data_IF_764808712155
#
_entry.id   IF_764808712155
#
_cell.length_a   1.000
_cell.length_b   1.000
_cell.length_c   1.000
_cell.angle_alpha   90.00
_cell.angle_beta   90.00
_cell.angle_gamma   90.00
#
_symmetry.space_group_name_H-M   'P 1'
#
loop_
_entity.id
_entity.type
_entity.pdbx_description
1 polymer ?
#
# COMPACT_ATOMS: atom_id res chain seq x y z
N UNK A 1 0.13 -5.01 20.38
CA UNK A 1 0.94 -3.88 19.83
C UNK A 1 1.45 -3.48 21.89
N UNK A 2 0.55 -4.04 22.71
CA UNK A 2 0.60 -3.69 24.26
C UNK A 2 2.01 -4.80 24.39
N UNK A 3 2.02 -6.11 23.82
CA UNK A 3 3.21 -6.83 24.47
C UNK A 3 4.48 -6.96 23.88
N UNK A 4 4.82 -5.84 23.00
CA UNK A 4 6.20 -5.73 22.55
C UNK A 4 6.37 -6.56 21.01
N UNK A 5 5.41 -7.56 20.55
CA UNK A 5 5.17 -8.23 19.67
C UNK A 5 4.62 -7.59 18.32
N UNK A 6 4.53 -7.45 17.30
CA UNK A 6 3.83 -6.59 16.27
C UNK A 6 3.94 -7.49 14.92
N UNK A 7 2.67 -8.12 15.04
CA UNK A 7 2.10 -8.67 13.92
C UNK A 7 2.14 -8.24 12.28
N UNK A 8 2.03 -8.05 11.60
CA UNK A 8 1.31 -7.71 10.31
C UNK A 8 0.12 -7.48 10.19
N UNK A 9 0.27 -6.23 9.17
CA UNK A 9 -1.59 -5.71 9.33
C UNK A 9 -1.50 -4.84 8.15
N UNK A 10 -2.65 -4.93 6.95
CA UNK A 10 -3.21 -3.60 6.32
C UNK A 10 -4.48 -3.25 6.79
N UNK A 11 -5.30 -3.43 6.10
CA UNK A 11 -6.82 -3.22 5.82
C UNK A 11 -7.82 -2.90 7.06
N UNK A 12 -7.35 -3.97 8.49
CA UNK A 12 -8.05 -3.94 9.66
C UNK A 12 -9.29 -4.54 9.68
N UNK A 13 -10.02 -4.87 8.50
CA UNK A 13 -11.22 -5.09 8.34
C UNK A 13 -11.56 -6.38 7.53
N UNK A 14 -10.63 -7.51 7.45
CA UNK A 14 -10.74 -8.49 7.29
C UNK A 14 -10.90 -9.02 5.67
N UNK A 15 -10.23 -7.81 4.99
CA UNK A 15 -10.80 -7.58 3.29
C UNK A 15 -9.03 -8.41 2.86
N UNK A 16 -7.77 -7.80 3.08
CA UNK A 16 -6.50 -8.12 2.66
C UNK A 16 -5.61 -9.42 2.77
N UNK A 17 -6.09 -10.09 3.92
CA UNK A 17 -5.58 -10.94 4.43
C UNK A 17 -3.84 -10.83 4.97
N UNK A 18 -3.43 -9.83 4.92
CA UNK A 18 -2.22 -9.39 5.33
C UNK A 18 -1.87 -9.57 6.80
N UNK A 19 -3.13 -9.89 7.90
CA UNK A 19 -2.56 -10.37 8.83
C UNK A 19 -2.98 -11.88 9.23
N UNK A 20 -2.56 -12.87 7.97
CA UNK A 20 -2.88 -14.22 7.91
C UNK A 20 -2.33 -14.59 9.13
N UNK A 21 -2.35 -15.69 9.95
CA UNK A 21 -1.58 -16.78 10.19
C UNK A 21 -1.77 -17.80 11.26
N UNK A 22 -1.08 -18.59 11.67
CA UNK A 22 -1.56 -20.30 12.04
C UNK A 22 -1.98 -20.26 13.57
N UNK A 23 -3.24 -20.74 14.10
CA UNK A 23 -3.62 -21.52 15.80
C UNK A 23 -2.77 -22.25 15.38
N UNK A 24 -1.64 -22.29 16.28
CA UNK A 24 -0.93 -23.86 16.91
C UNK A 24 -2.07 -24.40 17.89
N UNK A 25 -2.35 -23.80 18.97
CA UNK A 25 -3.57 -23.72 19.86
C UNK A 25 -4.42 -22.91 20.22
N UNK A 26 -5.24 -23.36 20.84
CA UNK A 26 -6.51 -22.68 21.54
C UNK A 26 -7.35 -22.34 20.41
N UNK A 27 -8.25 -21.44 20.59
CA UNK A 27 -10.15 -21.04 19.88
C UNK A 27 -10.31 -19.26 19.55
N UNK A 28 -10.65 -19.14 18.64
CA UNK A 28 -11.29 -17.89 18.05
C UNK A 28 -12.86 -18.13 17.55
N UNK A 29 -12.68 -17.14 17.68
CA UNK A 29 -14.37 -16.66 16.69
C UNK A 29 -13.94 -15.81 15.42
N UNK A 30 -13.81 -16.02 14.46
CA UNK A 30 -13.65 -15.31 13.20
C UNK A 30 -14.75 -14.13 13.19
N UNK A 31 -14.59 -12.91 12.96
CA UNK A 31 -15.05 -12.29 12.09
C UNK A 31 -15.69 -12.26 10.83
N UNK A 32 -16.28 -10.94 10.86
CA UNK A 32 -16.39 -10.60 9.37
C UNK A 32 -15.20 -10.38 8.56
N UNK A 33 -14.89 -11.32 7.76
CA UNK A 33 -14.21 -11.37 6.47
C UNK A 33 -14.13 -11.94 5.11
N UNK A 34 -13.58 -11.33 3.79
CA UNK A 34 -13.71 -11.90 2.64
C UNK A 34 -13.12 -13.36 2.32
N UNK A 35 -13.88 -14.29 1.80
CA UNK A 35 -13.47 -15.54 1.76
C UNK A 35 -11.93 -15.53 0.58
N UNK A 36 -11.91 -14.34 -0.05
CA UNK A 36 -10.44 -14.40 -0.23
C UNK A 36 -9.14 -14.18 0.60
N UNK A 37 -9.57 -13.52 1.39
CA UNK A 37 -8.24 -13.01 2.62
C UNK A 37 -8.14 -14.24 3.43
N UNK A 38 -9.61 -15.19 3.89
CA UNK A 38 -9.78 -16.08 4.24
C UNK A 38 -10.09 -17.32 4.16
N UNK A 39 -9.90 -18.13 3.71
CA UNK A 39 -11.14 -19.57 2.88
C UNK A 39 -11.36 -20.39 4.52
N UNK A 40 -12.84 -20.84 3.75
CA UNK A 40 -13.45 -21.59 5.06
C UNK A 40 -12.26 -23.04 5.04
N UNK A 41 -11.71 -23.36 3.88
CA UNK A 41 -10.81 -24.50 4.13
C UNK A 41 -9.36 -24.25 4.89
N UNK A 42 -8.91 -22.73 4.42
CA UNK A 42 -7.66 -22.31 5.57
C UNK A 42 -8.16 -21.79 7.40
N UNK A 43 -9.50 -22.06 7.14
CA UNK A 43 -10.10 -21.55 8.43
C UNK A 43 -10.18 -23.05 9.25
N UNK A 44 -10.06 -24.17 8.15
CA UNK A 44 -10.35 -25.51 9.03
C UNK A 44 -9.41 -25.98 9.21
N UNK A 45 -8.06 -25.58 8.23
CA UNK A 45 -6.39 -26.14 8.79
C UNK A 45 -5.89 -24.67 9.71
N UNK A 46 -6.63 -24.58 10.69
CA UNK A 46 -6.13 -23.54 11.91
C UNK A 46 -5.74 -21.80 11.23
N UNK A 47 -5.90 -21.48 10.14
CA UNK A 47 -5.58 -20.33 9.69
C UNK A 47 -6.42 -19.52 10.01
N UNK A 48 -5.98 -17.83 10.88
CA UNK A 48 -7.05 -17.07 11.05
C UNK A 48 -6.47 -15.26 10.72
N UNK A 49 -7.46 -14.35 10.95
CA UNK A 49 -7.22 -13.31 10.21
C UNK A 49 -6.97 -12.47 11.56
N UNK A 50 -5.88 -11.93 12.33
CA UNK A 50 -5.69 -11.60 13.55
C UNK A 50 -6.14 -10.28 13.56
N UNK A 51 -6.54 -9.64 12.55
CA UNK A 51 -7.12 -8.16 13.13
C UNK A 51 -8.55 -8.09 13.09
N UNK A 52 -9.63 -9.39 12.92
CA UNK A 52 -10.51 -9.94 13.14
C UNK A 52 -11.18 -10.69 14.20
N UNK A 53 -10.52 -11.64 14.24
CA UNK A 53 -10.44 -13.05 15.31
C UNK A 53 -10.32 -12.70 16.47
N UNK A 54 -11.60 -12.96 17.47
CA UNK A 54 -11.77 -12.91 18.39
C UNK A 54 -10.84 -13.96 19.77
N UNK A 55 -10.35 -14.06 20.47
CA UNK A 55 -10.10 -15.14 21.12
C UNK A 55 -11.24 -15.61 22.17
N UNK A 56 -10.93 -16.80 22.60
CA UNK A 56 -11.80 -17.86 22.78
C UNK A 56 -11.39 -18.26 24.13
N UNK A 57 -9.67 -18.91 24.35
CA UNK A 57 -9.13 -18.95 25.27
C UNK A 57 -7.89 -18.43 25.14
N UNK A 58 -6.65 -18.75 25.96
CA UNK A 58 -5.37 -18.43 25.48
C UNK A 58 -4.85 -19.10 24.17
N UNK A 59 -4.27 -18.35 23.66
CA UNK A 59 -3.97 -18.61 22.25
C UNK A 59 -1.98 -19.11 22.02
N UNK A 60 -1.95 -20.03 21.44
CA UNK A 60 -0.38 -20.46 20.81
C UNK A 60 -0.47 -20.07 19.53
N UNK A 61 0.36 -18.55 18.11
CA UNK A 61 0.13 -18.39 17.87
C UNK A 61 1.29 -18.36 16.49
N UNK A 62 1.31 -18.83 15.12
CA UNK A 62 2.58 -18.84 14.11
C UNK A 62 2.11 -17.57 13.34
N UNK A 63 3.04 -16.33 13.11
CA UNK A 63 3.00 -15.46 12.65
C UNK A 63 4.46 -14.92 12.25
N UNK A 64 4.44 -14.36 11.13
CA UNK A 64 5.49 -13.16 10.76
C UNK A 64 6.03 -12.11 11.83
N UNK A 65 6.78 -12.31 12.79
CA UNK A 65 6.79 -10.97 13.19
C UNK A 65 7.70 -9.50 12.87
N UNK A 66 7.08 -8.26 12.39
CA UNK A 66 7.23 -7.60 11.91
C UNK A 66 8.40 -6.76 12.52
N UNK A 67 9.97 -6.64 12.22
CA UNK A 67 10.09 -5.80 13.00
C UNK A 67 10.15 -3.97 12.54
N UNK A 68 10.31 -3.31 13.43
CA UNK A 68 10.82 -1.88 13.21
C UNK A 68 8.69 -1.47 13.44
N UNK A 69 8.25 -2.20 13.47
CA UNK A 69 6.67 -1.69 13.82
C UNK A 69 6.34 -1.23 15.38
N UNK A 70 6.03 0.00 15.60
CA UNK A 70 6.10 0.65 16.88
C UNK A 70 7.48 1.49 17.36
N UNK A 71 8.24 1.47 16.06
CA UNK A 71 9.41 2.64 16.63
C UNK A 71 8.85 4.12 16.98
N UNK A 72 8.19 4.54 16.10
CA UNK A 72 7.03 5.50 16.12
C UNK A 72 5.59 5.17 16.84
N UNK A 73 5.57 6.28 17.93
CA UNK A 73 4.05 6.49 18.16
C UNK A 73 2.75 6.93 17.05
N UNK A 74 1.73 5.93 17.01
CA UNK A 74 0.74 6.13 16.78
C UNK A 74 0.17 7.46 17.44
N UNK A 75 -0.15 8.32 16.93
CA UNK A 75 -0.52 9.75 17.00
C UNK A 75 -2.15 9.89 16.31
N UNK A 76 -2.90 10.46 17.22
CA UNK A 76 -4.24 11.35 17.00
C UNK A 76 -3.86 12.86 16.60
N UNK A 77 -4.59 13.62 15.49
CA UNK A 77 -3.74 15.11 15.54
C UNK A 77 -4.96 15.83 14.57
N UNK A 78 -5.30 16.64 14.68
CA UNK A 78 -5.67 17.83 13.81
C UNK A 78 -4.68 17.97 12.74
N UNK A 79 -4.96 18.28 11.21
CA UNK A 79 -4.23 19.15 10.54
C UNK A 79 -4.87 19.62 9.47
N UNK A 80 -4.41 20.41 8.82
CA UNK A 80 -4.98 21.60 7.58
C UNK A 80 -4.62 21.07 6.30
N UNK A 81 -5.32 21.24 5.44
CA UNK A 81 -5.56 21.21 4.21
C UNK A 81 -4.57 21.96 3.71
N UNK A 82 -3.43 22.17 3.48
CA UNK A 82 -2.30 23.15 2.60
C UNK A 82 -2.36 23.12 1.00
N UNK A 83 -2.63 21.84 0.44
CA UNK A 83 -3.27 22.47 -0.98
C UNK A 83 -3.97 20.83 -1.39
N UNK A 84 -4.49 21.18 -2.62
CA UNK A 84 -5.47 20.23 -3.48
C UNK A 84 -5.39 20.47 -4.86
N UNK A 85 -4.23 19.92 -5.67
CA UNK A 85 -3.81 19.61 -6.71
C UNK A 85 -4.91 18.72 -7.73
N UNK A 86 -5.35 18.98 -8.32
CA UNK A 86 -6.36 17.56 -9.44
C UNK A 86 -4.83 17.20 -10.67
N UNK A 87 -4.38 16.62 -10.57
CA UNK A 87 -3.06 16.12 -11.41
C UNK A 87 -3.64 14.93 -12.58
N UNK A 88 -5.01 14.54 -12.46
CA UNK A 88 -5.33 13.93 -13.12
C UNK A 88 -6.96 14.19 -13.53
N UNK A 89 -7.77 13.45 -14.37
CA UNK A 89 -9.41 14.02 -13.69
C UNK A 89 -9.97 13.10 -12.37
N UNK A 90 -9.41 12.09 -12.58
CA UNK A 90 -9.59 10.88 -11.30
C UNK A 90 -9.08 11.14 -10.19
N UNK A 91 -7.41 11.78 -9.74
CA UNK A 91 -6.28 11.61 -9.34
C UNK A 91 -6.37 13.38 -8.52
N UNK A 92 -6.07 13.33 -7.14
CA UNK A 92 -6.01 14.82 -6.72
C UNK A 92 -4.83 14.38 -5.69
N UNK A 93 -3.77 15.15 -5.65
CA UNK A 93 -2.86 15.71 -4.80
C UNK A 93 -3.23 16.02 -3.38
N UNK A 94 -3.79 15.61 -1.87
CA UNK A 94 -3.74 16.33 -1.25
C UNK A 94 -2.48 16.50 0.04
N UNK A 95 -2.04 18.09 0.22
CA UNK A 95 -1.22 18.08 0.88
C UNK A 95 -1.89 18.54 2.12
N UNK A 96 -1.19 18.07 3.11
CA UNK A 96 -1.61 18.14 5.09
C UNK A 96 -0.84 19.16 5.61
N UNK A 97 -0.76 19.60 6.06
CA UNK A 97 -0.30 20.89 6.87
C UNK A 97 -0.27 20.36 8.14
N UNK A 98 0.83 19.74 9.17
CA UNK A 98 0.61 19.56 10.61
C UNK A 98 0.59 20.48 11.09
N UNK A 99 0.05 20.65 12.84
CA UNK A 99 0.67 22.17 13.80
C UNK A 99 1.74 21.45 14.12
N UNK A 100 2.53 23.44 14.21
CA UNK A 100 3.97 23.56 14.23
C UNK A 100 4.67 23.09 15.01
N UNK A 101 3.91 22.30 16.43
CA UNK A 101 4.55 21.43 17.56
C UNK A 101 4.56 20.25 17.40
N UNK A 102 4.08 19.58 16.59
CA UNK A 102 3.95 17.78 15.94
C UNK A 102 4.39 17.78 14.96
N UNK A 103 5.14 16.64 14.63
CA UNK A 103 6.15 16.00 13.81
C UNK A 103 5.41 14.48 13.90
N UNK A 104 5.13 14.12 12.99
CA UNK A 104 4.85 12.34 12.34
C UNK A 104 5.91 12.06 12.16
N UNK A 105 6.83 11.60 12.61
CA UNK A 105 7.58 10.39 12.01
C UNK A 105 6.71 9.08 11.86
N UNK A 106 7.35 8.61 11.11
CA UNK A 106 7.33 7.14 9.76
C UNK A 106 7.72 6.33 8.94
N UNK A 107 7.46 5.55 9.06
CA UNK A 107 8.18 4.48 7.67
C UNK A 107 7.75 4.90 5.98
N UNK A 108 8.92 4.95 5.14
CA UNK A 108 8.69 4.92 3.84
C UNK A 108 7.26 3.92 3.25
N UNK A 109 5.76 4.38 3.15
CA UNK A 109 4.77 3.03 2.99
C UNK A 109 4.34 3.38 3.81
N UNK A 110 4.25 3.64 5.09
CA UNK A 110 3.10 3.77 5.59
C UNK A 110 2.18 4.34 5.89
N UNK A 111 0.60 4.69 5.87
CA UNK A 111 -0.60 5.26 5.95
C UNK A 111 -1.37 5.69 7.27
N UNK A 112 -1.77 7.11 6.65
CA UNK A 112 -2.53 7.66 7.61
C UNK A 112 -3.71 7.47 8.05
N UNK A 113 -4.87 7.57 8.88
CA UNK A 113 -6.62 7.18 8.65
C UNK A 113 -7.14 8.66 9.05
N UNK A 114 -8.22 9.11 7.84
CA UNK A 114 -8.44 10.25 8.67
C UNK A 114 -9.94 9.63 9.16
N UNK A 115 -9.99 10.56 10.47
CA UNK A 115 -11.22 10.56 11.58
C UNK A 115 -12.55 11.48 10.53
N UNK A 116 -13.68 10.92 10.35
CA UNK A 116 -14.51 11.31 9.51
C UNK A 116 -15.49 11.82 10.44
N UNK A 117 -16.39 12.89 10.29
CA UNK A 117 -16.98 12.84 11.79
C UNK A 117 -18.05 12.46 12.50
N UNK A 118 -18.72 11.75 11.70
CA UNK A 118 -19.74 10.28 11.99
C UNK A 118 -19.14 8.85 12.65
N UNK A 119 -17.13 9.23 12.91
CA UNK A 119 -16.59 7.97 13.17
C UNK A 119 -15.92 7.21 12.23
N UNK A 120 -16.12 7.58 10.89
CA UNK A 120 -15.81 6.38 10.27
C UNK A 120 -14.51 6.97 9.33
N UNK A 121 -13.44 5.91 9.40
CA UNK A 121 -11.96 6.04 9.19
C UNK A 121 -12.09 5.42 7.66
N UNK A 122 -10.79 6.71 6.65
CA UNK A 122 -9.99 6.54 5.39
C UNK A 122 -8.93 6.42 5.98
N UNK A 123 -8.51 5.62 4.64
CA UNK A 123 -6.76 4.70 5.10
C UNK A 123 -6.29 5.41 4.04
N UNK A 124 -5.20 6.31 3.89
CA UNK A 124 -4.64 6.87 2.38
C UNK A 124 -3.07 6.78 3.05
N UNK A 125 -2.17 6.16 2.13
CA UNK A 125 -0.66 5.82 2.13
C UNK A 125 0.16 7.02 1.85
N UNK A 126 0.69 7.31 2.48
CA UNK A 126 1.82 8.93 2.78
C UNK A 126 2.76 8.36 1.11
N UNK A 127 2.46 9.57 0.61
CA UNK A 127 3.17 9.77 -0.86
C UNK A 127 4.67 10.42 -0.73
N UNK A 128 4.81 11.09 0.16
CA UNK A 128 6.34 11.58 0.75
C UNK A 128 7.35 10.64 1.25
N UNK A 129 8.76 10.69 1.28
CA UNK A 129 9.23 10.15 1.95
C UNK A 129 9.45 11.01 3.38
N UNK A 130 9.47 10.25 4.50
CA UNK A 130 10.08 10.52 6.05
C UNK A 130 10.44 11.52 6.15
N UNK A 131 11.71 12.11 5.41
CA UNK A 131 12.77 12.74 5.71
C UNK A 131 11.79 14.46 4.81
N UNK A 132 11.15 14.75 3.68
CA UNK A 132 10.00 15.79 3.57
C UNK A 132 8.76 15.65 4.53
N UNK A 133 9.51 16.24 5.52
CA UNK A 133 8.23 16.03 6.83
C UNK A 133 7.57 17.41 7.07
N UNK A 134 7.88 18.14 6.52
CA UNK A 134 6.79 19.75 6.44
C UNK A 134 5.37 19.31 6.04
N UNK A 135 5.39 18.83 5.14
CA UNK A 135 4.27 17.88 4.78
C UNK A 135 3.61 17.14 4.50
N UNK A 136 2.13 16.13 4.90
CA UNK A 136 2.14 15.11 4.27
C UNK A 136 1.28 15.15 3.00
N UNK A 137 1.69 14.30 2.29
CA UNK A 137 1.00 14.37 0.61
C UNK A 137 0.71 12.98 0.87
N UNK A 138 -0.69 13.08 0.30
CA UNK A 138 -1.16 11.75 -0.16
C UNK A 138 -2.02 12.04 -1.46
N UNK A 139 -2.27 11.00 -2.31
CA UNK A 139 -2.75 10.41 -3.78
C UNK A 139 -4.21 10.57 -3.62
N UNK A 140 -5.20 10.73 -3.90
CA UNK A 140 -6.69 10.51 -3.61
C UNK A 140 -7.03 10.40 -4.76
N UNK A 141 -7.75 9.10 -5.20
CA UNK A 141 -8.52 8.88 -6.35
C UNK A 141 -9.87 8.79 -6.27
N UNK A 142 -10.76 9.71 -6.96
CA UNK A 142 -12.20 9.85 -6.65
C UNK A 142 -12.75 8.55 -6.92
N UNK A 143 -13.63 8.21 -5.96
CA UNK A 143 -14.52 6.94 -6.07
C UNK A 143 -16.05 7.49 -5.72
N UNK A 144 -17.00 7.88 -7.21
CA UNK A 144 -18.18 8.55 -7.41
C UNK A 144 -18.76 7.81 -6.12
N UNK A 145 -19.78 8.65 -5.19
CA UNK A 145 -20.20 8.03 -3.75
C UNK A 145 -19.62 7.96 -2.90
N UNK A 146 -18.18 8.20 -2.95
CA UNK A 146 -17.14 7.98 -1.81
C UNK A 146 -17.20 8.93 -0.70
N UNK A 147 -17.45 8.75 0.30
CA UNK A 147 -18.14 9.53 1.75
C UNK A 147 -16.56 11.05 1.99
N UNK A 148 -15.28 10.59 1.72
CA UNK A 148 -14.27 10.87 1.48
C UNK A 148 -13.93 11.55 0.32
N UNK A 149 -13.94 10.44 -0.73
CA UNK A 149 -13.56 11.06 -1.97
C UNK A 149 -14.33 12.36 -2.79
N UNK A 150 -15.51 12.29 -2.53
CA UNK A 150 -16.95 13.31 -3.18
C UNK A 150 -16.22 14.26 -2.40
N UNK A 151 -16.17 14.66 -1.11
CA UNK A 151 -15.70 15.46 -0.37
C UNK A 151 -14.45 16.55 -0.73
N UNK A 152 -12.88 15.68 -1.13
CA UNK A 152 -11.95 15.87 -1.88
C UNK A 152 -12.13 16.66 -2.89
N UNK A 153 -12.66 15.83 -3.96
CA UNK A 153 -12.79 16.71 -5.21
C UNK A 153 -14.41 17.87 -5.69
N UNK A 154 -15.42 17.97 -4.13
CA UNK A 154 -16.33 18.89 -4.32
C UNK A 154 -16.02 19.74 -3.36
N UNK A 155 -16.03 19.30 -2.03
CA UNK A 155 -16.67 20.64 -0.97
C UNK A 155 -15.00 20.79 0.03
N UNK A 156 -14.51 19.94 0.21
CA UNK A 156 -13.20 20.34 1.00
C UNK A 156 -12.09 21.20 -0.10
N UNK A 157 -11.73 22.19 1.06
CA UNK A 157 -10.70 23.39 0.76
C UNK A 157 -9.42 23.62 0.90
N UNK A 158 -8.89 24.51 0.65
CA UNK A 158 -7.37 24.67 0.96
C UNK A 158 -7.92 25.56 3.12
N UNK A 159 -7.19 25.05 3.67
CA UNK A 159 -7.65 25.48 5.41
C UNK A 159 -8.41 24.60 6.15
N UNK A 160 -9.00 24.39 5.05
CA UNK A 160 -9.85 22.88 6.49
C UNK A 160 -9.12 22.11 7.16
N UNK A 161 -9.95 21.85 8.29
CA UNK A 161 -9.36 20.98 9.13
C UNK A 161 -9.89 19.45 9.21
N UNK A 162 -9.10 18.63 9.07
CA UNK A 162 -9.35 17.04 9.35
C UNK A 162 -8.69 16.58 10.59
N UNK A 163 -9.00 15.40 11.23
CA UNK A 163 -8.55 15.18 12.43
C UNK A 163 -7.40 13.56 11.41
N UNK A 164 -6.57 13.18 11.48
CA UNK A 164 -5.82 11.92 11.28
C UNK A 164 -5.29 11.32 12.32
N UNK A 165 -5.47 9.98 12.16
CA UNK A 165 -4.56 8.99 13.10
C UNK A 165 -3.18 8.36 12.10
N UNK A 166 -2.00 8.40 12.84
CA UNK A 166 -0.78 7.82 12.17
C UNK A 166 0.68 7.80 12.97
N UNK A 167 1.38 7.35 12.32
CA UNK A 167 1.61 6.25 11.43
C UNK A 167 1.06 5.22 11.84
N UNK A 168 0.69 4.36 10.72
CA UNK A 168 0.11 2.99 10.86
C UNK A 168 0.10 2.03 8.83
N UNK A 169 -0.10 1.15 9.52
CA UNK A 169 0.52 -0.39 8.24
C UNK A 169 1.76 -0.74 8.90
N UNK A 170 2.03 -2.21 7.95
CA UNK A 170 3.19 -2.98 7.74
C UNK A 170 4.11 -2.98 6.41
N UNK A 171 3.60 -2.39 5.60
CA UNK A 171 3.78 -1.62 4.28
C UNK A 171 4.58 -1.03 4.59
N UNK A 172 6.01 -1.05 4.33
CA UNK A 172 7.13 -0.23 4.43
C UNK A 172 8.55 -0.60 3.17
N UNK A 173 9.59 -0.08 2.96
CA UNK A 173 11.33 -0.74 2.82
C UNK A 173 11.29 -1.49 3.97
N UNK A 174 12.28 -2.66 3.74
CA UNK A 174 13.12 -3.03 4.42
C UNK A 174 14.54 -3.14 4.69
N UNK A 175 14.62 -1.83 5.32
CA UNK A 175 16.46 -1.55 4.88
C UNK A 175 17.14 -2.48 5.74
N UNK A 176 17.22 -3.71 5.96
CA UNK A 176 18.02 -4.46 7.37
C UNK A 176 18.51 -5.44 5.52
N UNK A 177 18.14 -5.25 4.24
CA UNK A 177 18.41 -6.06 3.52
C UNK A 177 18.57 -5.65 2.28
N UNK A 178 19.92 -6.21 1.65
CA UNK A 178 20.53 -6.04 0.60
C UNK A 178 19.84 -6.32 -0.72
N UNK A 179 19.04 -7.45 -0.78
CA UNK A 179 18.15 -7.96 -1.89
C UNK A 179 17.80 -6.62 -3.09
N UNK A 180 17.74 -6.79 -4.23
CA UNK A 180 16.61 -6.45 -5.36
C UNK A 180 16.10 -5.83 -5.59
N UNK A 181 15.17 -5.04 -5.48
CA UNK A 181 13.30 -4.49 -5.46
C UNK A 181 12.84 -4.86 -6.65
N UNK A 182 11.51 -5.38 -6.68
CA UNK A 182 10.42 -5.28 -7.58
C UNK A 182 8.99 -4.46 -6.95
N UNK A 183 9.04 -3.04 -7.41
CA UNK A 183 8.22 -2.30 -7.27
C UNK A 183 6.67 -2.79 -8.04
N UNK A 184 5.39 -3.30 -7.92
CA UNK A 184 4.62 -3.29 -8.36
C UNK A 184 3.46 -2.29 -8.02
N UNK A 185 2.71 -1.26 -9.03
CA UNK A 185 1.92 0.01 -8.61
C UNK A 185 0.83 -0.75 -9.50
N UNK A 186 -0.27 -0.22 -9.26
CA UNK A 186 -1.44 -0.12 -9.89
C UNK A 186 -2.26 1.14 -9.28
N UNK A 187 -2.50 2.21 -10.10
CA UNK A 187 -3.25 3.67 -10.12
C UNK A 187 -2.89 4.20 -9.14
N UNK A 188 -3.29 4.16 -7.83
CA UNK A 188 -2.80 5.52 -6.79
C UNK A 188 -2.23 4.22 -5.65
N UNK A 189 -1.89 2.61 -5.71
CA UNK A 189 -1.13 1.81 -5.13
C UNK A 189 0.34 2.91 -5.57
N UNK A 190 0.42 3.55 -6.60
CA UNK A 190 1.89 4.15 -6.56
C UNK A 190 2.35 5.16 -5.13
N UNK A 191 1.07 5.65 -4.55
CA UNK A 191 1.57 6.92 -3.50
C UNK A 191 2.20 6.07 -2.50
N UNK A 192 2.50 5.13 -1.60
CA UNK A 192 3.58 4.26 -1.06
C UNK A 192 4.74 4.17 -1.43
N UNK A 193 4.69 3.58 -2.88
CA UNK A 193 5.59 3.23 -3.87
C UNK A 193 6.42 4.01 -4.24
N UNK A 194 6.37 5.69 -4.33
CA UNK A 194 6.70 6.83 -4.66
C UNK A 194 7.67 7.25 -3.01
N UNK A 195 6.85 7.14 -1.75
CA UNK A 195 7.80 7.46 -0.51
C UNK A 195 8.63 6.17 -0.85
N UNK A 196 8.38 4.97 -1.06
CA UNK A 196 9.87 4.17 -0.48
C UNK A 196 11.08 4.68 -1.93
N UNK A 197 10.76 4.65 -2.98
CA UNK A 197 11.75 4.95 -3.92
C UNK A 197 12.46 6.61 -3.62
N UNK A 198 12.07 7.20 -2.86
CA UNK A 198 12.18 8.66 -2.78
C UNK A 198 13.42 8.37 -1.69
N UNK A 199 12.55 7.81 -0.15
CA UNK A 199 13.15 7.41 0.47
C UNK A 199 14.38 6.81 0.63
N UNK A 200 14.60 5.02 -0.49
CA UNK A 200 15.91 4.75 -0.97
C UNK A 200 16.99 5.60 -1.35
N UNK A 201 16.44 6.61 -2.39
CA UNK A 201 17.33 7.86 -3.04
C UNK A 201 17.75 8.23 -1.93
N UNK A 202 17.23 9.27 -0.99
CA UNK A 202 17.76 10.00 0.01
C UNK A 202 18.32 8.81 1.31
N UNK A 203 18.58 7.96 1.29
CA UNK A 203 19.32 7.12 2.02
C UNK A 203 20.55 6.46 0.95
N UNK A 204 20.71 6.55 0.09
CA UNK A 204 21.65 6.35 -1.06
C UNK A 204 21.61 4.74 -1.19
N UNK A 205 20.44 4.54 -0.88
CA UNK A 205 20.54 2.83 -1.14
C UNK A 205 21.04 2.85 -2.16
N UNK A 206 22.04 1.50 -2.35
CA UNK A 206 22.35 0.88 -3.63
C UNK A 206 21.88 -0.69 -4.44
N UNK A 207 20.68 -0.87 -3.87
CA UNK A 207 19.74 -1.95 -4.00
C UNK A 207 19.27 -1.57 -5.35
N UNK A 208 19.58 -2.20 -6.59
CA UNK A 208 18.64 -2.47 -7.31
C UNK A 208 17.55 -2.22 -7.74
N UNK A 209 16.73 -1.48 -8.14
CA UNK A 209 15.21 -1.19 -8.16
C UNK A 209 14.49 -1.58 -9.53
N UNK A 210 13.60 -1.89 -9.36
CA UNK A 210 12.20 -1.68 -11.02
C UNK A 210 11.00 -1.84 -10.34
N UNK A 211 10.70 -0.40 -11.10
CA UNK A 211 9.21 -0.14 -10.68
C UNK A 211 8.27 -0.36 -11.98
N UNK A 212 7.21 -1.27 -12.10
CA UNK A 212 6.33 -2.00 -12.74
C UNK A 212 4.49 -0.86 -12.54
N UNK A 213 4.90 0.16 -13.02
CA UNK A 213 3.69 0.74 -12.77
C UNK A 213 2.16 0.82 -13.52
N UNK A 214 1.21 0.19 -12.98
CA UNK A 214 0.02 0.08 -14.18
C UNK A 214 -0.87 0.71 -13.99
N UNK A 215 -1.41 1.28 -15.30
CA UNK A 215 -2.97 2.11 -15.63
C UNK A 215 -3.57 0.93 -16.29
N UNK A 216 -4.97 1.50 -16.66
CA UNK A 216 -5.72 1.00 -17.41
C UNK A 216 -5.43 1.63 -19.18
N UNK A 217 -5.16 2.80 -18.72
CA UNK A 217 -5.12 3.73 -20.21
C UNK A 217 -3.64 4.81 -19.93
N UNK A 218 -2.81 5.35 -20.78
CA UNK A 218 -1.51 5.71 -20.77
C UNK A 218 -1.77 7.19 -19.48
N UNK A 219 -2.99 7.81 -19.39
CA UNK A 219 -3.15 8.88 -18.64
C UNK A 219 -3.68 8.67 -16.93
N UNK A 220 -3.48 7.07 -16.98
CA UNK A 220 -3.57 7.06 -15.40
C UNK A 220 -2.25 6.67 -14.74
N UNK A 221 -1.34 6.61 -15.81
CA UNK A 221 -0.14 7.12 -14.96
C UNK A 221 0.45 8.71 -14.97
N UNK A 222 -0.31 9.02 -14.10
CA UNK A 222 -0.31 10.56 -13.29
C UNK A 222 0.73 11.14 -13.31
N UNK A 223 1.94 10.56 -13.15
CA UNK A 223 3.22 11.04 -13.10
C UNK A 223 4.39 10.32 -13.54
N UNK A 224 3.92 10.11 -14.84
CA UNK A 224 4.85 9.12 -15.71
C UNK A 224 5.94 9.81 -15.87
N UNK A 225 6.13 11.03 -16.52
CA UNK A 225 7.26 11.88 -16.17
C UNK A 225 8.30 12.24 -15.22
N UNK A 226 7.82 12.40 -14.06
CA UNK A 226 8.62 11.79 -12.94
C UNK A 226 9.46 10.60 -12.64
N UNK A 227 8.70 9.50 -13.22
CA UNK A 227 9.54 8.28 -13.11
C UNK A 227 10.80 8.43 -14.14
N UNK A 228 10.15 8.52 -15.22
CA UNK A 228 10.93 9.11 -16.60
C UNK A 228 12.33 9.65 -16.26
N UNK A 229 11.84 10.91 -15.09
CA UNK A 229 13.26 11.17 -14.43
C UNK A 229 14.08 10.36 -13.78
N UNK A 230 13.28 9.76 -12.76
CA UNK A 230 14.12 8.65 -11.89
C UNK A 230 14.60 7.88 -12.73
N UNK A 231 14.47 7.48 -13.57
CA UNK A 231 14.71 6.26 -14.43
C UNK A 231 16.28 7.07 -15.31
N UNK A 232 16.44 8.19 -15.34
CA UNK A 232 17.57 9.13 -15.85
C UNK A 232 18.48 9.32 -15.08
N UNK A 233 17.35 9.84 -13.17
CA UNK A 233 18.72 10.68 -12.41
C UNK A 233 19.04 9.29 -11.77
N UNK A 234 18.26 8.43 -11.62
CA UNK A 234 18.72 7.55 -10.05
C UNK A 234 19.66 6.34 -10.83
N UNK A 235 20.80 5.91 -9.95
CA UNK A 235 21.52 5.16 -9.82
C UNK A 235 20.75 3.64 -9.57
N UNK A 236 20.64 2.48 -10.49
CA UNK A 236 20.18 1.06 -9.82
C UNK A 236 18.76 1.65 -10.05
N UNK A 237 17.87 2.79 -10.45
CA UNK A 237 16.81 2.31 -10.95
C UNK A 237 16.18 2.33 -12.18
N UNK A 238 14.90 1.22 -12.11
CA UNK A 238 14.73 1.24 -14.38
C UNK A 238 12.52 1.33 -13.45
N UNK A 239 12.26 1.96 -14.79
CA UNK A 239 11.11 2.28 -14.77
C UNK A 239 10.48 1.38 -15.69
N UNK A 240 9.42 0.42 -15.68
CA UNK A 240 8.53 -0.40 -16.92
C UNK A 240 7.48 0.26 -16.54
N UNK A 241 6.36 1.66 -16.91
CA UNK A 241 5.24 1.39 -17.83
C UNK A 241 4.27 0.49 -18.04
N UNK A 242 3.28 -0.22 -18.05
CA UNK A 242 2.58 -0.95 -18.49
C UNK A 242 0.96 -0.73 -18.55
N UNK A 243 0.49 -0.80 -19.53
CA UNK A 243 -1.19 -0.24 -20.08
C UNK A 243 -1.97 -1.63 -20.04
N UNK A 244 -3.05 -1.68 -19.66
CA UNK A 244 -3.55 -2.92 -19.68
C UNK A 244 -4.92 -2.65 -21.14
N UNK A 245 -5.15 -1.74 -21.14
CA UNK A 245 -6.05 -1.95 -22.35
C UNK A 245 -5.41 -0.34 -22.85
N UNK A 246 -4.72 -0.07 -23.77
CA UNK A 246 -4.41 1.02 -24.79
C UNK A 246 -5.28 1.32 -25.70
N UNK A 247 -5.99 2.78 -25.92
CA UNK A 247 -6.85 2.21 -27.57
C UNK A 247 -6.11 2.78 -28.75
N UNK A 248 -6.03 2.53 -29.72
CA UNK A 248 -5.49 3.21 -31.11
C UNK A 248 -5.23 4.54 -30.67
N UNK A 249 -6.19 5.52 -30.28
CA UNK A 249 -5.94 6.90 -30.01
C UNK A 249 -4.80 7.28 -28.84
N UNK A 250 -4.60 6.72 -28.34
CA UNK A 250 -3.23 6.88 -27.09
C UNK A 250 -2.23 6.81 -27.69
N UNK A 251 -1.49 6.33 -28.90
CA UNK A 251 0.05 6.20 -29.40
C UNK A 251 0.55 5.55 -28.58
N UNK A 252 0.07 4.52 -27.64
CA UNK A 252 0.86 4.19 -26.95
C UNK A 252 1.80 3.03 -27.34
N UNK A 253 3.33 3.51 -27.05
CA UNK A 253 4.63 2.53 -27.63
C UNK A 253 4.87 1.55 -26.53
N UNK A 254 4.86 1.64 -25.40
CA UNK A 254 4.98 1.09 -24.06
C UNK A 254 4.66 -0.27 -23.97
N UNK A 255 4.61 -0.94 -22.88
CA UNK A 255 4.62 -2.46 -22.81
C UNK A 255 3.07 -2.26 -22.30
N UNK A 256 1.98 -3.70 -23.30
CA UNK A 256 0.35 -3.70 -22.64
C UNK A 256 0.73 -4.94 -21.83
N UNK A 257 -0.60 -5.01 -21.26
CA UNK A 257 -1.44 -5.88 -20.90
C UNK A 257 -0.88 -5.66 -18.99
N UNK A 258 -0.81 -6.91 -17.83
CA UNK A 258 -0.97 -6.39 -16.88
C UNK A 258 0.82 -6.66 -15.91
N UNK A 259 0.70 -5.56 -15.20
CA UNK A 259 2.13 -5.55 -14.57
C UNK A 259 2.87 -6.53 -13.77
N UNK A 260 2.27 -7.64 -13.41
CA UNK A 260 2.67 -9.23 -13.20
C UNK A 260 3.38 -9.72 -14.09
N UNK A 261 2.79 -9.55 -14.87
CA UNK A 261 3.12 -10.33 -16.45
C UNK A 261 4.56 -9.83 -16.88
N UNK A 262 4.79 -8.19 -16.95
CA UNK A 262 5.47 -7.57 -17.28
C UNK A 262 6.99 -7.92 -16.66
N UNK A 263 6.62 -8.55 -15.32
CA UNK A 263 8.00 -8.24 -14.43
C UNK A 263 7.81 -10.08 -14.36
N UNK A 264 6.95 -11.00 -14.59
CA UNK A 264 7.65 -12.29 -15.03
C UNK A 264 8.13 -12.01 -16.39
N UNK A 265 8.29 -12.06 -17.16
CA UNK A 265 8.55 -11.74 -18.46
C UNK A 265 10.10 -11.37 -18.06
N UNK A 266 10.54 -10.36 -17.80
CA UNK A 266 11.78 -9.55 -17.40
C UNK A 266 12.29 -10.67 -16.16
N UNK A 267 11.84 -10.66 -15.39
CA UNK A 267 12.47 -11.33 -14.02
C UNK A 267 11.72 -12.89 -13.87
N UNK A 268 12.10 -14.00 -14.39
CA UNK A 268 11.46 -15.61 -14.70
C UNK A 268 11.78 -16.11 -12.56
N UNK A 269 12.62 -15.63 -12.09
CA UNK A 269 13.51 -16.18 -11.21
C UNK A 269 13.45 -14.72 -10.18
N UNK A 270 12.69 -14.62 -9.13
CA UNK A 270 12.52 -14.11 -7.83
C UNK A 270 12.96 -14.39 -6.66
N UNK A 271 13.93 -15.92 -6.57
CA UNK A 271 14.11 -16.18 -5.55
C UNK A 271 14.85 -15.48 -4.69
N UNK A 272 15.48 -14.33 -5.22
CA UNK A 272 16.63 -13.60 -4.63
C UNK A 272 15.82 -11.69 -4.48
N UNK A 273 14.92 -12.38 -4.48
CA UNK A 273 14.37 -10.48 -4.48
C UNK A 273 13.37 -10.28 -3.38
N UNK A 274 12.69 -9.06 -2.89
CA UNK A 274 12.16 -8.53 -2.49
C UNK A 274 10.84 -7.62 -3.25
N UNK A 275 9.52 -7.88 -3.00
CA UNK A 275 8.34 -7.90 -3.62
C UNK A 275 7.52 -6.78 -3.15
N UNK A 276 7.53 -5.24 -3.60
CA UNK A 276 6.48 -4.71 -3.16
C UNK A 276 5.33 -4.16 -3.57
N UNK A 277 4.28 -4.52 -3.68
CA UNK A 277 3.08 -4.40 -4.31
C UNK A 277 2.01 -4.03 -3.77
N UNK A 278 1.52 -2.66 -4.44
CA UNK A 278 0.32 -1.46 -4.47
C UNK A 278 -0.44 -1.44 -4.95
N UNK A 279 -2.01 -0.89 -4.38
CA UNK A 279 -3.06 -1.05 -5.43
C UNK A 279 -4.31 -1.86 -5.63
N UNK A 280 -4.58 -2.30 -6.46
CA UNK A 280 -5.77 -2.85 -6.91
C UNK A 280 -5.64 -4.66 -5.94
N UNK A 281 -6.82 -4.99 -5.44
CA UNK A 281 -6.82 -6.60 -4.65
C UNK A 281 -6.48 -7.03 -5.72
N UNK A 282 -6.90 -7.28 -6.59
CA UNK A 282 -6.87 -8.34 -7.66
C UNK A 282 -5.55 -7.81 -8.67
N UNK A 283 -4.96 -7.23 -8.14
CA UNK A 283 -3.40 -7.41 -9.08
C UNK A 283 -2.61 -7.61 -7.63
N UNK A 284 -2.28 -7.54 -6.75
CA UNK A 284 -1.61 -7.49 -5.29
C UNK A 284 -2.07 -9.70 -5.55
N UNK A 285 -3.34 -9.77 -5.25
CA UNK A 285 -3.27 -11.36 -5.20
C UNK A 285 -2.86 -11.68 -6.40
N UNK A 286 -3.31 -11.26 -7.56
CA UNK A 286 -2.39 -12.11 -9.03
C UNK A 286 -1.13 -12.40 -8.78
N UNK A 287 -0.45 -11.17 -8.52
CA UNK A 287 1.15 -10.97 -8.74
C UNK A 287 1.72 -11.68 -7.29
N UNK A 288 1.28 -11.54 -6.39
CA UNK A 288 1.78 -12.36 -5.31
C UNK A 288 1.62 -14.43 -5.92
N UNK A 289 0.53 -14.77 -6.07
CA UNK A 289 0.13 -16.33 -6.19
C UNK A 289 0.92 -16.77 -7.45
N UNK A 290 0.80 -15.51 -8.77
CA UNK A 290 1.92 -15.99 -9.69
C UNK A 290 3.30 -15.89 -9.40
N UNK A 291 3.77 -14.84 -8.61
CA UNK A 291 5.39 -15.12 -8.53
C UNK A 291 6.00 -16.10 -7.74
N UNK A 292 5.03 -16.48 -6.56
CA UNK A 292 5.65 -17.44 -5.54
C UNK A 292 5.18 -18.68 -6.43
N UNK A 293 4.04 -19.16 -7.30
CA UNK A 293 4.14 -20.38 -7.76
C UNK A 293 5.16 -20.33 -9.45
N UNK A 294 5.17 -19.22 -10.25
CA UNK A 294 6.11 -19.08 -11.46
C UNK A 294 7.86 -18.83 -11.05
N UNK A 295 7.90 -17.81 -10.52
CA UNK A 295 9.19 -17.22 -10.01
C UNK A 295 9.93 -17.60 -8.92
N UNK A 296 9.60 -18.69 -8.21
CA UNK A 296 9.93 -19.02 -7.19
C UNK A 296 10.39 -17.95 -5.77
N UNK A 297 9.44 -16.99 -5.57
CA UNK A 297 9.41 -16.25 -4.89
C UNK A 297 9.12 -16.57 -3.34
N UNK A 298 9.96 -16.61 -2.65
CA UNK A 298 9.93 -16.99 -1.41
C UNK A 298 8.49 -15.94 -0.57
N UNK A 299 7.61 -16.68 0.12
CA UNK A 299 6.26 -16.25 0.53
C UNK A 299 6.40 -14.92 1.36
N UNK A 300 7.37 -14.54 2.66
CA UNK A 300 7.76 -13.92 3.00
C UNK A 300 8.36 -12.86 2.37
N UNK A 301 9.02 -12.73 1.61
CA UNK A 301 9.33 -11.29 0.40
C UNK A 301 8.73 -11.02 -0.44
N UNK A 302 7.47 -11.27 0.20
CA UNK A 302 6.33 -10.08 -0.64
C UNK A 302 5.43 -9.40 0.47
N UNK A 303 5.93 -8.21 0.27
CA UNK A 303 5.14 -7.15 0.71
C UNK A 303 4.30 -6.48 -0.05
N UNK A 304 2.77 -6.53 0.66
CA UNK A 304 1.47 -5.80 -0.07
C UNK A 304 0.86 -4.73 0.67
N UNK A 305 0.18 -3.82 -0.34
CA UNK A 305 -1.22 -3.26 0.95
C UNK A 305 -1.83 -3.28 -0.35
N UNK A 306 -2.86 -3.80 -0.23
CA UNK A 306 -3.90 -4.04 -1.07
C UNK A 306 -5.16 -2.76 -0.63
N UNK A 307 -5.12 -2.06 -1.47
CA UNK A 307 -6.61 -1.00 -1.67
C UNK A 307 -7.68 -1.59 -1.31
N UNK A 308 -8.43 -1.70 -0.23
CA UNK A 308 -10.00 -2.57 -0.29
C UNK A 308 -11.06 -0.89 -0.09
N UNK A 309 -11.95 -1.33 -1.01
CA UNK A 309 -13.21 -0.57 -0.40
C UNK A 309 -13.64 -1.16 0.57
N UNK A 310 -14.80 -0.54 1.08
CA UNK A 310 -15.89 -0.87 2.34
C UNK A 310 -17.05 -1.80 0.83
N UNK A 311 -17.17 -1.68 -0.47
CA UNK A 311 -17.78 -2.73 -1.64
C UNK A 311 -16.89 -3.80 -1.29
N UNK A 312 -15.92 -3.87 -0.85
CA UNK A 312 -15.22 -5.13 -1.00
C UNK A 312 -15.56 -6.06 0.19
N UNK A 313 -15.95 -5.53 0.80
CA UNK A 313 -16.61 -6.42 2.24
C UNK A 313 -17.83 -6.68 1.91
N UNK A 314 -18.48 -6.35 1.15
CA UNK A 314 -20.11 -6.54 0.76
C UNK A 314 -19.57 -8.57 0.04
N UNK A 315 -20.95 -9.19 0.55
CA UNK A 315 -20.53 -11.10 0.22
C UNK A 315 -20.89 -10.34 -1.62
N UNK A 316 -20.28 -11.03 -1.96
CA UNK A 316 -20.69 -11.03 -3.51
C UNK A 316 -22.07 -11.61 -4.11
#
# INVERSE_FOLDING_TARGET
MHAGVNLPYGCKNGACGACKGKLLSGTVVHGQHQQKALSTEEEANGMALFCCATPLSDLMIEAHEVQSVGEFPVKKMPTRIAALEKISDDVMIVSLQLPAAERLQYLAGQYIEFILRDGKRRSYSMANAPHADEKITLHVRHMPGGLFTDQVFGTLKERDILRIEGPLGTFFLREDSDKPIVLLASGTGFAPIKAIIEHAAYIESQRPMTLYWGGRRPQDLYMHALCEEWARTLPHFKYVPVVSDPQAHDNWHGRSGFVHHAAIEDLPDLSGYQVYACGAPVMVDSAKRDFIAQCKLPPEEFYADAFTSEADLLPA
#
